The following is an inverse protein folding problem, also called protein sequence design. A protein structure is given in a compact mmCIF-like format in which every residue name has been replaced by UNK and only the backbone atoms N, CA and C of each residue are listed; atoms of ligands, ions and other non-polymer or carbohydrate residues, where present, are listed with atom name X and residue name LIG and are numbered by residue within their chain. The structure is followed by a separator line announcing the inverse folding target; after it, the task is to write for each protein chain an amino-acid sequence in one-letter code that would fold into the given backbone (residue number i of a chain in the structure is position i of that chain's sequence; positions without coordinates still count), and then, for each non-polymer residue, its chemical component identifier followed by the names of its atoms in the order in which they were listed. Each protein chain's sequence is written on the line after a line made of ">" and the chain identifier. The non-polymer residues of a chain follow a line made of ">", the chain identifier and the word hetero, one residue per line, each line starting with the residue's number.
data_IF_584397266976
#
_entry.id   IF_584397266976
#
_cell.length_a   1.000
_cell.length_b   1.000
_cell.length_c   1.000
_cell.angle_alpha   90.00
_cell.angle_beta   90.00
_cell.angle_gamma   90.00
#
_symmetry.space_group_name_H-M   'P 1'
#
loop_
_entity.id
_entity.type
_entity.pdbx_description
1 polymer ?
#
# COMPACT_ATOMS: atom_id res chain seq x y z
N UNK A 1 -8.79 15.83 5.17
CA UNK A 1 -7.58 15.49 5.54
C UNK A 1 -6.03 15.82 6.05
N UNK A 2 -5.77 15.15 7.35
CA UNK A 2 -4.83 15.50 7.99
C UNK A 2 -3.11 15.31 7.03
N UNK A 3 -2.43 16.44 7.53
CA UNK A 3 -1.39 16.86 6.19
C UNK A 3 -0.42 15.44 6.31
N UNK A 4 -0.38 14.82 8.10
CA UNK A 4 0.57 13.96 8.59
C UNK A 4 0.09 12.81 7.58
N UNK A 5 -1.23 12.27 7.34
CA UNK A 5 -1.82 11.49 6.89
C UNK A 5 -1.35 11.25 5.59
N UNK A 6 -1.42 12.35 4.88
CA UNK A 6 -0.89 12.63 3.19
C UNK A 6 0.57 12.16 3.34
N UNK A 7 1.22 12.51 4.05
CA UNK A 7 3.07 12.50 4.52
C UNK A 7 3.20 10.58 4.14
N UNK A 8 2.70 10.32 5.73
CA UNK A 8 2.79 8.66 5.89
C UNK A 8 2.41 7.76 4.90
N UNK A 9 1.59 8.83 4.03
CA UNK A 9 0.52 7.46 3.26
C UNK A 9 1.88 7.94 1.52
N UNK A 10 2.03 9.23 0.84
CA UNK A 10 3.33 8.96 -0.10
C UNK A 10 4.66 8.64 0.45
N UNK A 11 5.16 8.09 2.02
CA UNK A 11 5.93 7.77 2.50
C UNK A 11 6.12 5.87 2.17
N UNK A 12 5.01 5.16 2.51
CA UNK A 12 4.40 4.32 2.75
C UNK A 12 4.19 3.58 1.18
N UNK A 13 3.13 4.05 0.97
CA UNK A 13 2.51 3.67 -0.51
C UNK A 13 3.71 3.72 -1.66
N UNK A 14 3.62 5.31 -1.93
CA UNK A 14 4.36 5.88 -3.02
C UNK A 14 3.61 6.46 -4.24
N UNK A 15 3.88 6.58 -5.59
CA UNK A 15 3.57 6.55 -6.53
C UNK A 15 2.92 5.63 -7.67
N UNK A 16 1.76 5.50 -8.29
CA UNK A 16 1.55 4.30 -8.88
C UNK A 16 2.90 4.67 -9.97
N UNK A 17 2.75 3.08 -10.52
CA UNK A 17 3.74 2.78 -12.05
C UNK A 17 2.99 2.33 -12.75
N UNK A 18 2.17 3.03 -13.87
CA UNK A 18 0.92 2.73 -14.60
C UNK A 18 1.69 1.51 -15.81
N UNK A 19 3.08 2.17 -16.27
CA UNK A 19 3.63 1.08 -17.03
C UNK A 19 4.25 -0.55 -16.74
N UNK A 20 3.38 -0.86 -15.42
CA UNK A 20 3.89 -2.06 -14.90
C UNK A 20 2.26 -2.74 -14.17
N UNK A 21 1.30 -2.13 -14.76
CA UNK A 21 -0.18 -2.67 -14.81
C UNK A 21 -0.30 -3.56 -16.28
N UNK A 22 -1.30 -4.71 -15.70
CA UNK A 22 -1.65 -5.52 -16.49
C UNK A 22 -1.93 -4.89 -17.69
N UNK A 23 -2.01 -5.90 -19.15
CA UNK A 23 -2.20 -5.16 -20.01
C UNK A 23 -3.68 -4.40 -20.27
N UNK A 24 -4.43 -5.23 -19.76
CA UNK A 24 -5.98 -5.37 -19.56
C UNK A 24 -6.49 -3.79 -18.66
N UNK A 25 -5.68 -3.77 -17.64
CA UNK A 25 -5.75 -1.90 -16.81
C UNK A 25 -5.12 -0.92 -17.59
N UNK A 26 -4.10 -1.32 -18.71
CA UNK A 26 -3.45 0.42 -19.02
C UNK A 26 -4.54 1.53 -19.35
N UNK A 27 -5.51 0.84 -20.67
CA UNK A 27 -6.53 1.63 -20.79
C UNK A 27 -7.59 1.81 -19.86
N UNK A 28 -7.39 1.34 -18.51
CA UNK A 28 -8.33 1.91 -17.39
C UNK A 28 -7.91 2.36 -16.18
N UNK A 29 -7.69 3.28 -16.27
CA UNK A 29 -6.57 4.17 -15.36
C UNK A 29 -7.46 4.19 -13.68
N UNK A 30 -8.60 4.44 -13.79
CA UNK A 30 -9.21 3.97 -12.94
C UNK A 30 -9.70 2.51 -11.65
N UNK A 31 -9.60 1.66 -12.64
CA UNK A 31 -9.28 0.31 -12.26
C UNK A 31 -7.64 -0.14 -12.06
N UNK A 32 -7.06 0.59 -12.76
CA UNK A 32 -5.27 -0.04 -12.70
C UNK A 32 -4.88 1.00 -11.16
N UNK A 33 -5.41 2.04 -10.88
CA UNK A 33 -5.57 2.91 -9.72
C UNK A 33 -6.03 2.08 -8.31
N UNK A 34 -6.92 1.55 -8.68
CA UNK A 34 -7.90 0.63 -7.39
C UNK A 34 -7.33 -0.42 -7.03
N UNK A 35 -6.78 -0.95 -8.15
CA UNK A 35 -5.85 -2.47 -7.71
C UNK A 35 -4.58 -2.20 -6.99
N UNK A 36 -3.81 -1.14 -7.63
CA UNK A 36 -2.38 -0.56 -6.63
C UNK A 36 -3.06 -0.24 -5.55
N UNK A 37 -3.74 0.80 -5.06
CA UNK A 37 -4.28 1.00 -3.84
C UNK A 37 -4.72 0.43 -3.04
N UNK A 38 -4.94 -1.10 -3.21
CA UNK A 38 -5.70 -2.26 -2.77
C UNK A 38 -4.42 -3.25 -2.25
N UNK A 39 -3.43 -3.37 -3.80
CA UNK A 39 -2.08 -4.13 -3.30
C UNK A 39 -1.40 -3.03 -2.40
N UNK A 40 -1.20 -1.95 -2.23
CA UNK A 40 -0.10 -1.42 -1.39
C UNK A 40 -0.83 -1.16 0.13
N UNK A 41 -2.53 -1.10 -0.01
CA UNK A 41 -3.22 -1.10 1.43
C UNK A 41 -2.93 -2.44 2.02
N UNK A 42 -3.19 -3.73 1.26
CA UNK A 42 -2.80 -5.12 1.66
C UNK A 42 -1.39 -5.05 2.50
N UNK A 43 -0.30 -4.93 1.86
CA UNK A 43 1.06 -5.01 1.91
C UNK A 43 1.08 -4.57 3.33
N UNK A 44 1.05 -3.24 3.51
CA UNK A 44 1.66 -1.85 4.55
C UNK A 44 0.36 -2.90 5.62
N UNK A 45 -0.65 -3.65 5.72
CA UNK A 45 -1.85 -4.21 7.04
C UNK A 45 -0.59 -5.09 7.34
N UNK A 46 -0.44 -6.03 6.29
CA UNK A 46 0.41 -7.16 6.64
C UNK A 46 1.70 -6.44 7.58
N UNK A 47 2.44 -5.70 6.89
CA UNK A 47 3.59 -5.28 7.44
C UNK A 47 3.48 -4.75 8.86
N UNK A 48 2.32 -3.79 9.21
CA UNK A 48 1.84 -3.24 10.62
C UNK A 48 1.36 -4.62 11.03
N UNK A 49 0.92 -5.81 11.13
CA UNK A 49 0.35 -7.09 11.51
C UNK A 49 1.38 -7.46 12.38
N UNK A 50 2.52 -8.07 11.34
CA UNK A 50 4.00 -8.55 11.79
C UNK A 50 4.87 -7.52 12.65
N UNK A 51 4.75 -6.28 12.19
CA UNK A 51 5.37 -5.39 13.40
C UNK A 51 4.65 -5.91 14.80
N UNK A 52 3.55 -5.51 15.06
CA UNK A 52 2.63 -5.92 15.96
C UNK A 52 2.82 -6.71 16.86
N UNK A 53 2.92 -8.10 15.73
CA UNK A 53 3.01 -9.69 16.71
C UNK A 53 4.59 -9.63 16.75
N UNK A 54 5.55 -9.15 16.51
CA UNK A 54 6.78 -9.49 16.28
C UNK A 54 7.58 -9.29 18.05
N UNK A 55 6.68 -7.75 18.37
CA UNK A 55 6.66 -7.40 19.98
C UNK A 55 6.67 -8.31 20.93
N UNK A 56 5.47 -9.19 20.67
CA UNK A 56 4.79 -10.25 21.73
C UNK A 56 5.28 -11.30 21.33
N UNK A 57 6.35 -11.96 20.12
CA UNK A 57 7.14 -13.26 20.01
C UNK A 57 8.29 -12.93 20.54
N UNK A 58 9.44 -11.74 20.56
CA UNK A 58 10.55 -11.77 20.96
C UNK A 58 10.31 -11.19 22.28
N UNK A 59 9.78 -11.24 23.50
CA UNK A 59 9.65 -10.95 24.66
C UNK A 59 8.85 -11.73 25.61
N UNK A 60 8.95 -12.80 25.75
CA UNK A 60 8.18 -13.94 26.46
C UNK A 60 8.11 -13.10 27.99
#
# INVERSE_FOLDING_TARGET
>A
MSTYINLLYDYFVGYPTPERWPEELQNNPVAGHGRYAFEEGFRLGVLLMLESTAGELLWP
#
